data_IF_119860850388
#
_entry.id   IF_119860850388
#
_cell.length_a   1.000
_cell.length_b   1.000
_cell.length_c   1.000
_cell.angle_alpha   90.00
_cell.angle_beta   90.00
_cell.angle_gamma   90.00
#
_symmetry.space_group_name_H-M   'P 1'
#
loop_
_entity.id
_entity.type
_entity.pdbx_description
1 polymer ?
#
# COMPACT_ATOMS: atom_id res chain seq x y z
N UNK A 1 9.81 -30.01 -27.45
CA UNK A 1 10.09 -28.31 -27.80
C UNK A 1 8.79 -27.71 -28.45
N UNK A 2 8.11 -27.93 -29.35
CA UNK A 2 6.60 -27.22 -29.59
C UNK A 2 6.25 -26.66 -28.81
N UNK A 3 5.78 -27.57 -27.33
CA UNK A 3 5.28 -26.92 -26.16
C UNK A 3 5.76 -25.60 -25.49
N UNK A 4 7.31 -25.63 -25.22
CA UNK A 4 7.80 -24.78 -25.17
C UNK A 4 7.83 -23.46 -25.79
N UNK A 5 7.75 -23.34 -26.96
CA UNK A 5 7.67 -22.44 -27.80
C UNK A 5 6.07 -21.63 -27.79
N UNK A 6 5.28 -22.58 -28.18
CA UNK A 6 4.14 -22.04 -27.55
C UNK A 6 3.87 -21.35 -26.12
N UNK A 7 4.02 -21.85 -25.50
CA UNK A 7 3.87 -21.23 -24.06
C UNK A 7 5.00 -19.96 -24.27
N UNK A 8 5.95 -19.81 -24.75
CA UNK A 8 7.05 -18.68 -24.64
C UNK A 8 6.37 -17.79 -25.71
N UNK A 9 5.71 -18.33 -26.79
CA UNK A 9 5.21 -17.31 -27.90
C UNK A 9 3.69 -16.51 -26.86
N UNK A 10 2.74 -16.98 -26.49
CA UNK A 10 1.93 -16.62 -25.14
C UNK A 10 2.32 -15.45 -24.10
N UNK A 11 3.24 -16.09 -23.67
CA UNK A 11 3.98 -15.16 -22.59
C UNK A 11 4.18 -13.64 -23.07
N UNK A 12 5.35 -13.75 -24.69
CA UNK A 12 5.44 -12.51 -25.17
C UNK A 12 4.59 -11.67 -25.30
N UNK A 13 3.30 -12.40 -25.91
CA UNK A 13 2.39 -11.61 -26.20
C UNK A 13 1.60 -10.87 -25.08
N UNK A 14 1.32 -11.42 -24.11
CA UNK A 14 1.17 -10.91 -22.83
C UNK A 14 1.87 -10.08 -22.10
N UNK A 15 2.46 -10.14 -22.32
CA UNK A 15 3.67 -9.05 -21.69
C UNK A 15 4.16 -7.59 -22.79
N UNK A 16 3.84 -8.21 -24.15
CA UNK A 16 3.81 -6.78 -24.82
C UNK A 16 2.66 -6.03 -24.90
N UNK A 17 1.72 -6.73 -24.35
CA UNK A 17 0.09 -6.18 -24.51
C UNK A 17 0.47 -5.47 -23.13
N UNK A 18 0.87 -5.98 -22.21
CA UNK A 18 0.99 -5.39 -20.56
C UNK A 18 1.84 -4.03 -20.98
N UNK A 19 2.99 -4.20 -21.53
CA UNK A 19 4.28 -3.47 -21.78
C UNK A 19 3.33 -1.70 -23.05
N UNK A 20 2.94 -2.52 -23.49
CA UNK A 20 1.77 -1.28 -24.43
C UNK A 20 1.20 -0.77 -23.73
N UNK A 21 0.12 -1.30 -23.13
CA UNK A 21 -0.89 -0.81 -22.02
C UNK A 21 -0.53 0.41 -20.92
N UNK A 22 0.74 -0.34 -20.50
CA UNK A 22 1.22 0.76 -19.76
C UNK A 22 2.19 2.00 -20.12
N UNK A 23 2.46 1.24 -21.77
CA UNK A 23 3.29 2.64 -22.14
C UNK A 23 2.29 3.99 -22.80
N UNK A 24 0.90 3.53 -23.30
CA UNK A 24 0.05 4.17 -23.51
C UNK A 24 -0.61 4.93 -21.99
N UNK A 25 -0.79 4.44 -20.74
CA UNK A 25 -0.78 5.39 -19.62
C UNK A 25 0.46 6.37 -19.17
N UNK A 26 1.29 5.66 -19.63
CA UNK A 26 2.61 6.47 -19.51
C UNK A 26 2.15 7.93 -20.67
N UNK A 27 2.44 7.54 -21.72
CA UNK A 27 2.25 8.91 -22.61
C UNK A 27 0.86 9.11 -22.43
N UNK A 28 -0.26 8.99 -22.29
CA UNK A 28 -1.58 10.02 -21.53
C UNK A 28 -1.34 10.82 -20.47
N UNK A 29 -0.39 10.47 -19.99
CA UNK A 29 0.15 10.93 -18.27
C UNK A 29 0.66 11.76 -18.66
N UNK A 30 1.63 11.36 -19.52
CA UNK A 30 2.94 12.88 -20.16
C UNK A 30 1.94 13.81 -20.72
N UNK A 31 1.12 13.69 -21.51
CA UNK A 31 0.12 14.12 -22.27
C UNK A 31 -0.80 15.16 -21.61
N UNK A 32 -1.23 14.83 -20.33
CA UNK A 32 -1.99 15.77 -19.48
C UNK A 32 -0.92 16.54 -18.56
N UNK A 33 0.14 15.96 -18.28
CA UNK A 33 1.35 16.75 -17.73
C UNK A 33 1.75 18.05 -18.37
N UNK A 34 2.00 17.89 -19.88
CA UNK A 34 2.43 18.62 -21.12
C UNK A 34 1.19 19.63 -20.67
N UNK A 35 -0.54 19.24 -20.82
CA UNK A 35 -1.46 20.55 -21.10
C UNK A 35 -2.09 21.42 -19.86
N UNK A 36 -1.56 20.74 -18.33
CA UNK A 36 -1.57 21.34 -17.72
C UNK A 36 -0.88 22.14 -16.46
N UNK A 37 -0.15 23.07 -16.56
CA UNK A 37 0.76 23.49 -15.61
C UNK A 37 0.59 23.50 -14.25
N UNK A 38 -0.15 23.24 -13.88
CA UNK A 38 -0.84 23.27 -12.50
C UNK A 38 -0.43 22.13 -11.59
N UNK A 39 -0.35 20.79 -12.77
CA UNK A 39 -0.04 19.50 -12.69
C UNK A 39 1.30 19.06 -12.07
N UNK A 40 2.26 19.92 -12.62
CA UNK A 40 3.65 20.08 -12.59
C UNK A 40 3.94 20.74 -11.43
N UNK A 41 3.59 22.20 -10.68
CA UNK A 41 3.46 22.74 -9.71
C UNK A 41 3.10 21.34 -8.89
N UNK A 42 1.62 20.72 -8.69
CA UNK A 42 1.45 20.15 -7.62
C UNK A 42 2.23 18.77 -7.01
N UNK A 43 2.82 18.57 -8.67
CA UNK A 43 3.91 17.40 -8.30
C UNK A 43 5.28 18.09 -7.90
N UNK A 44 5.58 19.05 -8.61
CA UNK A 44 6.91 19.77 -7.19
C UNK A 44 6.59 19.70 -5.93
N UNK A 45 5.49 20.54 -5.90
CA UNK A 45 5.27 21.01 -4.14
C UNK A 45 5.13 19.54 -3.75
N UNK A 46 4.72 18.56 -4.31
CA UNK A 46 4.17 17.22 -3.15
C UNK A 46 6.08 16.97 -3.35
N UNK A 47 6.87 16.68 -4.00
CA UNK A 47 8.20 16.15 -3.85
C UNK A 47 9.18 17.09 -2.69
N UNK A 48 8.67 18.46 -2.82
CA UNK A 48 9.04 19.81 -2.04
C UNK A 48 8.51 19.14 -0.42
N UNK A 49 7.52 19.26 -0.29
CA UNK A 49 6.73 18.94 1.25
C UNK A 49 7.71 17.38 1.64
N UNK A 50 7.82 16.40 1.06
CA UNK A 50 8.58 15.18 1.39
C UNK A 50 10.00 15.81 1.99
N UNK A 51 10.61 16.35 0.88
CA UNK A 51 11.90 17.08 1.62
C UNK A 51 11.77 17.59 2.67
N UNK A 52 11.04 19.04 2.89
CA UNK A 52 10.53 19.52 3.77
C UNK A 52 10.59 18.81 5.58
N UNK A 53 9.79 17.43 5.32
CA UNK A 53 9.01 16.68 6.37
C UNK A 53 10.82 16.43 6.80
N UNK A 54 11.70 15.94 5.94
CA UNK A 54 12.90 14.92 6.24
C UNK A 54 13.36 15.86 6.73
N UNK A 55 13.56 17.32 5.86
CA UNK A 55 14.91 18.53 6.83
C UNK A 55 14.47 19.05 7.96
N UNK A 56 12.72 18.92 8.29
CA UNK A 56 12.51 19.25 9.47
C UNK A 56 13.06 18.20 10.55
N UNK A 57 12.69 17.18 10.07
CA UNK A 57 13.48 15.92 11.27
C UNK A 57 14.66 15.87 11.41
N UNK A 58 14.90 16.07 10.45
CA UNK A 58 16.84 16.65 10.57
C UNK A 58 16.93 17.66 11.64
N UNK A 59 16.44 19.13 11.59
CA UNK A 59 16.72 20.02 12.44
C UNK A 59 16.01 19.87 13.79
N UNK A 60 14.90 18.87 13.67
CA UNK A 60 14.61 18.38 15.46
C UNK A 60 15.18 17.71 16.05
N UNK A 61 15.86 16.12 14.89
CA UNK A 61 17.20 15.68 15.60
C UNK A 61 18.53 16.78 16.13
N UNK A 62 18.79 17.51 15.23
CA UNK A 62 19.92 18.22 15.72
C UNK A 62 19.58 19.08 17.06
N UNK A 63 18.65 19.61 16.86
CA UNK A 63 18.04 20.58 18.19
C UNK A 63 18.02 19.93 19.56
N UNK A 64 17.17 18.61 19.77
CA UNK A 64 17.22 17.66 20.92
C UNK A 64 18.69 17.10 20.89
N UNK A 65 19.82 17.24 19.74
CA UNK A 65 20.87 16.98 20.34
C UNK A 65 21.78 18.12 20.83
N UNK A 66 21.70 19.10 20.60
CA UNK A 66 22.42 20.31 21.08
C UNK A 66 21.74 20.76 23.02
N UNK A 67 20.17 20.87 22.31
CA UNK A 67 19.58 20.43 23.74
C UNK A 67 20.42 19.53 24.77
N UNK A 68 20.74 18.27 24.57
CA UNK A 68 21.35 17.41 25.79
C UNK A 68 22.59 17.98 25.99
N UNK A 69 23.84 18.04 24.74
CA UNK A 69 24.89 18.71 25.20
C UNK A 69 25.18 19.68 25.91
N UNK A 70 24.19 21.05 25.66
CA UNK A 70 24.28 22.32 26.66
C UNK A 70 23.29 21.21 27.85
N UNK A 71 22.95 20.63 27.98
CA UNK A 71 22.39 20.30 29.25
C UNK A 71 23.59 19.03 30.23
N UNK A 72 24.38 18.83 29.77
CA UNK A 72 25.26 18.28 29.80
C UNK A 72 26.49 18.94 30.48
N UNK A 73 26.91 19.71 29.30
CA UNK A 73 27.65 20.79 29.40
C UNK A 73 27.40 21.66 31.11
N UNK A 74 26.31 21.65 30.77
CA UNK A 74 25.97 22.46 32.54
C UNK A 74 25.77 22.29 33.35
N UNK A 75 25.89 20.77 33.56
CA UNK A 75 25.61 20.12 35.01
C UNK A 75 27.52 19.62 35.14
N UNK A 76 27.82 19.25 33.98
CA UNK A 76 29.60 18.95 33.89
C UNK A 76 30.31 20.51 34.57
N UNK A 77 30.01 21.90 34.10
CA UNK A 77 30.20 22.88 34.87
C UNK A 77 29.78 23.37 36.52
N UNK A 78 28.41 22.88 36.29
CA UNK A 78 28.57 22.67 38.35
C UNK A 78 29.06 21.87 38.81
N UNK A 79 28.93 20.53 38.24
CA UNK A 79 30.07 20.02 39.43
C UNK A 79 31.93 20.53 39.22
N UNK A 80 32.20 20.72 38.31
CA UNK A 80 33.26 21.25 38.36
C UNK A 80 33.18 22.69 39.55
N UNK A 81 32.83 23.49 39.06
CA UNK A 81 32.54 24.55 40.55
C UNK A 81 32.34 24.28 41.55
N UNK A 82 30.65 23.15 42.04
CA UNK A 82 30.87 22.35 43.00
C UNK A 82 32.32 21.91 43.79
N UNK A 83 33.18 21.22 43.04
CA UNK A 83 34.66 20.52 43.56
C UNK A 83 35.39 22.17 43.80
N UNK A 84 35.27 22.59 43.22
CA UNK A 84 36.71 23.69 43.23
C UNK A 84 35.79 24.36 44.32
N UNK A 85 34.90 24.74 44.32
CA UNK A 85 33.95 25.37 45.92
C UNK A 85 34.07 24.73 47.04
N UNK A 86 34.07 23.24 47.27
CA UNK A 86 34.21 22.71 48.03
C UNK A 86 35.93 22.60 48.50
N UNK A 87 36.96 22.64 47.36
CA UNK A 87 37.95 22.56 47.85
C UNK A 87 38.18 24.03 48.50
N UNK A 88 37.97 24.95 48.07
CA UNK A 88 38.32 26.56 48.46
C UNK A 88 37.35 26.59 50.20
N UNK A 89 36.26 26.00 50.83
CA UNK A 89 35.77 25.94 51.75
C UNK A 89 36.94 24.83 52.45
N UNK A 90 37.03 24.11 52.30
CA UNK A 90 38.37 22.98 53.09
C UNK A 90 39.36 23.62 53.20
N UNK A 91 39.91 24.28 52.57
CA UNK A 91 41.50 25.22 52.43
C UNK A 91 40.87 26.77 53.51
N UNK A 92 39.85 27.05 53.48
CA UNK A 92 39.45 27.85 54.52
C UNK A 92 39.41 27.80 56.00
N UNK A 93 38.38 26.70 55.58
CA UNK A 93 38.31 26.13 57.47
C UNK A 93 39.88 25.60 57.78
N UNK A 94 40.71 25.48 57.52
CA UNK A 94 42.00 24.86 57.41
C UNK A 94 42.52 26.39 57.81
N UNK A 95 42.48 27.19 57.34
CA UNK A 95 43.21 28.58 57.31
C UNK A 95 42.61 29.65 58.29
N UNK A 96 40.81 29.19 58.68
CA UNK A 96 40.57 29.87 59.92
C UNK A 96 41.08 29.01 61.05
N UNK A 97 41.41 27.85 61.13
CA UNK A 97 41.58 27.25 62.20
C UNK A 97 43.07 27.36 63.19
N UNK A 98 43.88 27.33 61.74
CA UNK A 98 45.34 27.72 61.96
C UNK A 98 45.37 29.31 62.39
N UNK A 99 44.99 30.41 61.75
CA UNK A 99 44.76 31.91 62.06
C UNK A 99 44.42 31.85 63.31
N UNK A 100 43.21 31.34 63.70
CA UNK A 100 43.04 31.06 65.42
C UNK A 100 43.74 30.84 66.22
N UNK A 101 44.44 29.99 66.36
CA UNK A 101 45.66 29.18 66.89
C UNK A 101 46.86 29.82 67.18
N UNK A 102 46.94 30.97 65.76
CA UNK A 102 47.93 31.61 65.88
C UNK A 102 47.74 33.14 66.46
N UNK A 103 46.48 33.36 66.28
CA UNK A 103 46.23 34.85 67.26
C UNK A 103 45.80 34.46 68.59
N UNK A 104 44.87 33.25 68.78
CA UNK A 104 45.69 32.75 70.06
C UNK A 104 46.94 32.53 71.08
N UNK A 105 47.78 32.27 70.10
CA UNK A 105 49.02 32.11 71.06
C UNK A 105 49.47 33.74 71.08
N UNK A 106 49.19 34.87 69.96
CA UNK A 106 49.74 36.06 70.33
C UNK A 106 48.79 36.89 71.26
N UNK A 107 48.06 36.28 71.45
CA UNK A 107 46.99 36.82 72.71
C UNK A 107 47.51 36.91 74.53
N UNK A 108 47.42 35.06 74.04
CA UNK A 108 48.17 34.42 75.54
C UNK A 108 49.86 35.07 75.58
N UNK A 109 50.58 35.00 75.13
CA UNK A 109 51.67 36.19 74.65
C UNK A 109 52.05 37.72 75.37
N UNK A 110 50.63 37.83 75.17
CA UNK A 110 50.39 39.15 75.19
C UNK A 110 49.96 39.48 76.94
N UNK A 111 49.43 38.30 78.08
CA UNK A 111 49.13 38.22 79.41
C UNK A 111 50.38 38.47 80.16
N UNK A 112 51.69 38.03 79.46
CA UNK A 112 53.19 38.06 80.11
C UNK A 112 53.20 39.85 79.92
N UNK A 113 52.70 40.57 79.02
CA UNK A 113 53.16 41.82 79.30
C UNK A 113 52.28 42.43 80.06
N UNK A 114 51.31 42.03 81.27
CA UNK A 114 50.32 42.32 82.32
C UNK A 114 51.02 42.02 83.75
N UNK A 115 52.31 41.36 84.09
CA UNK A 115 52.48 41.37 85.25
C UNK A 115 54.12 41.41 85.03
N UNK A 116 55.05 41.43 84.19
CA UNK A 116 56.75 41.29 84.19
C UNK A 116 56.82 42.46 82.85
N UNK A 117 55.63 43.31 82.61
CA UNK A 117 56.25 44.23 81.49
C UNK A 117 56.19 45.58 82.40
N UNK A 118 55.76 45.82 83.75
CA UNK A 118 56.31 47.42 84.20
C UNK A 118 58.05 47.33 85.18
N UNK A 119 58.59 46.09 84.79
CA UNK A 119 59.78 46.24 85.66
C UNK A 119 60.68 46.40 84.06
N UNK A 120 60.82 45.90 83.02
CA UNK A 120 61.36 46.13 81.50
C UNK A 120 61.03 47.17 81.34
N UNK A 121 59.54 48.34 81.08
CA UNK A 121 59.69 49.04 80.58
C UNK A 121 60.89 50.45 80.39
N UNK A 122 61.08 50.71 82.04
CA UNK A 122 62.22 51.19 82.77
C UNK A 122 63.51 51.50 81.96
N UNK A 123 64.03 50.93 80.66
CA UNK A 123 65.41 50.32 80.51
C UNK A 123 65.27 50.79 78.96
N UNK A 124 64.59 50.61 78.18
CA UNK A 124 65.12 50.50 76.75
C UNK A 124 63.55 51.61 75.93
N UNK A 125 64.22 52.71 75.31
CA UNK A 125 62.82 53.33 74.57
C UNK A 125 62.72 52.62 73.20
N UNK A 126 61.81 52.15 73.10
CA UNK A 126 60.68 51.61 72.21
C UNK A 126 59.97 50.30 72.51
N UNK A 127 58.73 50.78 72.27
CA UNK A 127 57.22 50.40 72.84
C UNK A 127 57.04 48.40 72.48
N UNK A 128 58.01 47.78 72.97
CA UNK A 128 57.41 46.56 72.30
C UNK A 128 55.99 45.61 72.52
N UNK A 129 55.34 46.74 73.79
CA UNK A 129 54.22 46.31 74.07
C UNK A 129 52.88 46.62 72.86
N UNK A 130 53.33 48.07 72.00
CA UNK A 130 52.86 48.52 70.85
C UNK A 130 52.95 47.87 69.89
N UNK A 131 54.29 47.53 69.29
CA UNK A 131 54.64 46.65 68.16
C UNK A 131 53.59 45.20 68.42
N UNK A 132 53.64 44.67 69.12
CA UNK A 132 52.79 43.41 69.96
C UNK A 132 51.08 43.85 69.43
N UNK A 133 51.02 44.09 70.13
CA UNK A 133 49.21 45.34 69.97
C UNK A 133 49.21 45.46 68.36
N UNK A 134 49.96 45.86 67.40
CA UNK A 134 49.99 46.71 65.99
C UNK A 134 49.92 45.07 65.28
N UNK A 135 50.59 43.68 65.15
CA UNK A 135 50.94 42.29 64.94
C UNK A 135 49.76 41.81 65.51
N UNK A 136 49.11 42.27 66.15
CA UNK A 136 47.51 41.37 66.81
C UNK A 136 46.42 41.51 66.16
N UNK A 137 46.79 42.84 65.99
CA UNK A 137 45.82 43.57 65.52
C UNK A 137 45.41 43.63 63.63
N UNK A 138 46.91 43.46 63.55
CA UNK A 138 46.94 42.45 61.86
C UNK A 138 46.46 41.28 61.42
N UNK A 139 46.58 40.62 62.79
CA UNK A 139 46.47 39.05 62.19
C UNK A 139 44.93 38.85 62.66
N UNK A 140 44.10 39.93 63.77
CA UNK A 140 42.75 39.58 63.57
C UNK A 140 42.32 40.07 62.32
N UNK A 141 42.75 41.33 61.23
CA UNK A 141 42.26 41.70 60.67
C UNK A 141 42.89 40.72 58.66
N UNK A 142 43.04 39.87 59.27
CA UNK A 142 43.73 38.77 58.43
C UNK A 142 42.88 37.72 58.22
N UNK A 143 42.65 37.34 59.93
CA UNK A 143 41.88 36.41 60.01
C UNK A 143 40.04 36.92 59.63
N UNK A 144 39.29 38.12 59.85
CA UNK A 144 38.09 38.48 59.68
C UNK A 144 38.38 38.71 57.82
N UNK A 145 39.15 38.55 57.23
CA UNK A 145 39.25 38.78 55.88
C UNK A 145 39.23 37.25 55.43
N UNK A 146 39.53 36.23 56.14
CA UNK A 146 39.75 34.79 55.52
C UNK A 146 38.15 34.63 56.17
N UNK A 147 37.73 34.94 57.20
CA UNK A 147 36.18 34.25 57.73
C UNK A 147 35.24 34.75 56.79
N UNK A 148 35.61 35.92 56.39
CA UNK A 148 34.66 36.76 54.83
C UNK A 148 34.58 35.86 54.08
N UNK A 149 35.87 35.61 53.06
CA UNK A 149 36.10 35.07 51.94
C UNK A 149 35.20 33.23 52.13
N UNK A 150 35.35 32.43 53.19
CA UNK A 150 35.17 31.11 53.84
C UNK A 150 33.51 31.87 53.66
N UNK A 151 33.13 32.28 54.14
CA UNK A 151 31.38 32.94 54.77
C UNK A 151 30.93 33.22 53.48
N UNK A 152 31.12 33.53 51.95
CA UNK A 152 31.11 34.03 50.50
C UNK A 152 31.06 32.38 49.80
N UNK A 153 32.23 31.69 50.38
CA UNK A 153 32.40 30.07 49.48
C UNK A 153 31.35 29.37 50.13
N UNK A 154 30.88 29.60 51.62
CA UNK A 154 30.00 29.00 51.55
C UNK A 154 28.49 29.13 51.08
N UNK A 155 28.22 30.38 50.87
CA UNK A 155 26.88 31.17 50.26
C UNK A 155 26.59 30.32 49.38
N UNK A 156 28.05 30.74 48.37
CA UNK A 156 27.91 30.18 47.15
C UNK A 156 27.87 28.19 46.79
N UNK A 157 28.20 27.68 47.65
CA UNK A 157 28.14 26.62 48.12
C UNK A 157 26.52 25.95 47.85
N UNK A 158 25.96 26.74 49.37
CA UNK A 158 24.66 26.84 49.33
C UNK A 158 23.47 27.28 48.11
N UNK A 159 23.75 27.82 47.18
CA UNK A 159 23.26 28.24 46.34
C UNK A 159 23.03 27.27 44.98
N UNK A 160 24.67 26.53 44.97
CA UNK A 160 25.02 24.79 43.75
C UNK A 160 23.53 24.20 44.75
N UNK A 161 24.04 23.84 45.89
CA UNK A 161 23.03 22.62 46.40
C UNK A 161 21.79 22.69 46.76
N UNK A 162 21.17 23.70 46.50
CA UNK A 162 19.89 24.27 46.65
C UNK A 162 19.04 23.16 45.42
N UNK A 163 18.23 22.34 45.88
CA UNK A 163 17.09 21.30 45.02
C UNK A 163 16.30 22.34 44.38
N UNK A 164 15.80 23.60 45.04
CA UNK A 164 14.78 24.38 44.18
C UNK A 164 14.85 24.82 42.88
N UNK A 165 16.57 25.78 42.62
CA UNK A 165 17.15 26.13 41.57
C UNK A 165 17.29 25.27 40.50
N UNK A 166 17.14 26.01 39.49
CA UNK A 166 17.60 25.32 38.15
C UNK A 166 18.93 25.16 37.75
N UNK A 167 19.50 24.83 36.90
CA UNK A 167 20.85 24.47 36.75
C UNK A 167 21.17 25.80 36.18
N UNK A 168 20.29 26.12 35.56
CA UNK A 168 20.85 28.11 34.87
C UNK A 168 20.67 28.87 35.71
N UNK A 169 20.02 29.16 36.73
CA UNK A 169 19.51 29.96 38.00
C UNK A 169 20.86 29.59 38.69
N UNK A 170 21.42 28.54 39.34
CA UNK A 170 22.44 28.13 39.88
C UNK A 170 23.69 28.98 39.26
N UNK A 171 23.97 28.81 37.52
CA UNK A 171 25.35 29.33 37.15
C UNK A 171 25.25 31.04 36.93
N UNK A 172 23.88 31.65 36.79
CA UNK A 172 23.42 33.02 36.72
C UNK A 172 23.91 33.65 37.76
N UNK A 173 22.89 32.77 39.33
CA UNK A 173 23.52 33.47 40.47
C UNK A 173 25.19 33.69 40.67
N UNK A 174 26.18 32.88 39.79
CA UNK A 174 27.35 32.68 40.22
C UNK A 174 28.21 33.43 39.57
N UNK A 175 27.83 34.00 38.75
CA UNK A 175 28.04 35.07 37.50
C UNK A 175 29.35 34.36 36.38
N UNK A 176 28.92 33.03 36.22
CA UNK A 176 29.90 32.40 35.09
C UNK A 176 29.28 32.35 33.88
N UNK A 177 28.11 32.88 33.60
CA UNK A 177 26.84 32.92 32.19
C UNK A 177 27.56 33.46 31.10
N UNK A 178 29.27 33.25 30.68
CA UNK A 178 29.93 34.06 29.10
C UNK A 178 30.04 33.13 28.67
N UNK A 179 30.13 31.88 28.66
CA UNK A 179 30.68 30.50 27.57
C UNK A 179 29.84 29.96 27.05
N UNK A 180 28.05 30.00 27.66
CA UNK A 180 26.75 29.25 26.71
C UNK A 180 26.12 30.31 25.84
N UNK A 181 26.55 31.41 25.81
CA UNK A 181 25.67 32.34 24.78
C UNK A 181 25.70 31.99 23.39
N UNK A 182 27.17 30.90 22.96
CA UNK A 182 27.17 31.23 21.66
C UNK A 182 26.22 29.42 21.46
N UNK A 183 26.07 28.42 22.36
CA UNK A 183 25.15 27.01 22.32
C UNK A 183 23.96 27.87 22.47
N UNK A 184 23.22 28.27 22.97
CA UNK A 184 22.14 28.91 23.10
C UNK A 184 21.54 29.80 22.09
N UNK A 185 22.46 30.66 21.59
CA UNK A 185 21.92 31.19 19.88
C UNK A 185 22.06 30.14 19.05
N UNK A 186 22.46 28.84 18.85
CA UNK A 186 22.48 27.83 17.93
C UNK A 186 21.13 27.27 17.90
N UNK A 187 20.70 27.06 19.56
CA UNK A 187 19.80 26.63 19.66
C UNK A 187 18.67 27.26 19.70
N UNK A 188 18.83 28.58 19.32
CA UNK A 188 17.58 29.94 19.18
C UNK A 188 17.66 30.05 17.39
N UNK A 189 18.75 29.85 16.76
CA UNK A 189 18.86 29.89 15.43
C UNK A 189 17.90 28.22 14.80
N UNK A 190 18.45 27.24 15.22
CA UNK A 190 17.94 25.93 14.90
C UNK A 190 16.14 26.06 15.50
N UNK A 191 15.60 26.30 16.20
CA UNK A 191 14.53 26.74 16.69
C UNK A 191 14.03 27.75 15.37
N UNK A 192 14.44 28.71 15.16
CA UNK A 192 13.64 29.47 14.37
C UNK A 192 13.73 28.80 12.88
N UNK A 193 14.92 27.90 12.67
CA UNK A 193 14.38 27.31 11.20
C UNK A 193 13.66 25.96 11.16
N UNK A 194 13.42 25.95 12.41
CA UNK A 194 12.10 24.52 12.67
C UNK A 194 11.03 24.89 12.42
N UNK A 195 10.69 26.18 13.45
CA UNK A 195 9.29 26.92 13.33
C UNK A 195 8.99 27.56 11.55
N UNK A 196 10.31 27.65 10.94
CA UNK A 196 10.01 27.55 9.36
C UNK A 196 9.66 26.72 8.52
N UNK A 197 10.55 26.09 8.87
CA UNK A 197 9.98 24.51 8.35
C UNK A 197 8.45 24.08 8.44
N UNK A 198 8.29 23.88 9.65
CA UNK A 198 6.41 23.95 9.72
C UNK A 198 5.84 24.64 9.27
N UNK A 199 6.22 25.88 9.13
CA UNK A 199 5.47 27.20 8.41
C UNK A 199 5.23 26.75 7.28
N UNK A 200 6.26 26.18 6.67
CA UNK A 200 6.92 25.79 5.22
C UNK A 200 6.04 24.13 4.57
N UNK A 201 6.07 23.33 5.53
CA UNK A 201 5.17 22.42 5.69
C UNK A 201 3.24 22.08 5.79
N UNK A 202 2.79 23.51 6.61
CA UNK A 202 1.78 23.95 6.16
C UNK A 202 0.84 24.20 4.86
N UNK A 203 2.01 25.35 4.74
CA UNK A 203 1.34 25.71 3.28
C UNK A 203 1.75 25.18 2.54
N UNK A 204 2.36 23.80 2.38
CA UNK A 204 2.23 22.84 0.95
C UNK A 204 1.68 21.97 1.14
N UNK A 205 1.27 21.70 2.50
CA UNK A 205 -0.32 20.70 3.13
C UNK A 205 -1.54 21.27 2.39
N UNK A 206 -1.46 22.71 2.60
CA UNK A 206 -2.21 23.91 1.74
C UNK A 206 -2.72 23.77 0.56
N UNK A 207 -1.73 23.53 0.07
CA UNK A 207 -1.73 23.56 -1.62
C UNK A 207 -1.94 22.30 -1.85
N UNK A 208 -1.46 21.14 -1.12
CA UNK A 208 -1.92 19.81 -1.59
C UNK A 208 -3.42 19.11 -1.36
N UNK A 209 -3.92 20.18 -0.40
CA UNK A 209 -5.36 19.58 -0.42
C UNK A 209 -6.16 20.25 -1.35
N UNK A 210 -5.79 21.46 -2.26
CA UNK A 210 -6.53 21.64 -3.24
C UNK A 210 -6.65 20.69 -4.15
N UNK A 211 -7.83 20.88 -5.29
CA UNK A 211 -8.10 19.76 -5.96
C UNK A 211 -7.45 19.30 -7.13
N UNK A 212 -6.41 20.05 -7.15
CA UNK A 212 -5.27 19.50 -8.38
C UNK A 212 -4.16 18.55 -7.46
N UNK A 213 -4.08 18.78 -6.47
CA UNK A 213 -3.08 18.25 -5.60
C UNK A 213 -3.75 17.07 -4.90
N UNK A 214 -4.99 17.29 -4.62
CA UNK A 214 -5.83 15.97 -4.01
C UNK A 214 -5.94 14.65 -5.24
N UNK A 215 -5.56 15.14 -6.43
CA UNK A 215 -5.80 14.37 -7.64
C UNK A 215 -4.21 13.44 -7.86
N UNK A 216 -3.24 14.82 -7.60
CA UNK A 216 -1.95 13.76 -7.76
C UNK A 216 -1.80 12.87 -6.50
N UNK A 217 -2.04 13.25 -5.24
CA UNK A 217 -1.84 12.37 -4.66
C UNK A 217 -2.36 11.01 -4.53
N UNK A 218 -4.03 11.26 -5.07
CA UNK A 218 -4.48 9.76 -5.18
C UNK A 218 -4.38 9.19 -6.08
N UNK A 219 -3.29 9.52 -7.37
CA UNK A 219 -2.60 8.86 -8.52
C UNK A 219 -1.52 7.96 -7.64
N UNK A 220 -0.59 8.95 -6.82
CA UNK A 220 0.69 8.27 -6.46
C UNK A 220 0.22 7.14 -5.65
N UNK A 221 -0.46 7.52 -5.19
CA UNK A 221 -1.25 5.80 -3.79
C UNK A 221 -2.17 4.79 -4.92
N UNK A 222 -2.71 5.50 -6.05
CA UNK A 222 -3.82 4.37 -6.52
C UNK A 222 -2.74 3.56 -7.68
N UNK A 223 -1.86 3.92 -8.30
CA UNK A 223 -0.73 3.07 -9.21
C UNK A 223 -0.26 2.10 -8.48
N UNK A 224 0.37 1.69 -7.20
CA UNK A 224 0.36 0.56 -7.04
C UNK A 224 -0.83 -0.60 -6.88
N UNK A 225 -2.19 -0.37 -7.01
CA UNK A 225 -3.24 -0.97 -6.93
C UNK A 225 -3.50 -1.23 -8.10
N UNK A 226 -3.24 -0.01 -9.26
CA UNK A 226 -3.57 -0.21 -10.71
C UNK A 226 -2.77 -1.09 -11.55
N UNK A 227 -1.40 -0.97 -10.73
CA UNK A 227 -0.69 -2.20 -11.49
C UNK A 227 -0.69 -3.85 -11.02
N UNK A 228 -1.33 -3.85 -9.64
CA UNK A 228 -1.87 -5.42 -9.38
C UNK A 228 -3.00 -5.50 -9.62
N UNK A 229 -3.93 -4.60 -10.08
CA UNK A 229 -5.42 -5.14 -11.00
C UNK A 229 -5.10 -5.21 -12.38
N UNK A 230 -3.72 -4.46 -12.97
CA UNK A 230 -3.14 -4.83 -14.27
C UNK A 230 -2.61 -6.54 -14.18
N UNK A 231 -1.69 -6.55 -13.13
CA UNK A 231 -1.36 -8.02 -12.96
C UNK A 231 -2.22 -8.56 -12.75
N UNK A 232 -3.43 -8.78 -11.98
CA UNK A 232 -4.62 -9.97 -11.90
C UNK A 232 -5.21 -9.96 -12.98
N UNK A 233 -5.76 -8.90 -13.80
CA UNK A 233 -5.91 -9.40 -15.18
C UNK A 233 -5.77 -10.10 -16.08
N UNK A 234 -3.87 -10.18 -16.11
CA UNK A 234 -3.14 -10.94 -16.70
C UNK A 234 -3.20 -12.08 -16.62
N UNK A 235 -3.26 -12.23 -15.16
CA UNK A 235 -2.87 -13.61 -15.01
C UNK A 235 -4.35 -14.54 -14.42
N UNK A 236 -5.06 -13.53 -14.08
CA UNK A 236 -6.90 -14.50 -13.35
C UNK A 236 -7.21 -15.40 -14.31
N UNK A 237 -7.19 -15.18 -16.37
CA UNK A 237 -7.77 -15.84 -17.20
C UNK A 237 -7.10 -17.21 -17.75
N UNK A 238 -5.57 -16.99 -16.69
CA UNK A 238 -4.81 -18.67 -17.05
C UNK A 238 -4.82 -18.93 -15.83
N UNK A 239 -5.01 -18.66 -14.61
CA UNK A 239 -5.56 -19.09 -13.14
C UNK A 239 -6.98 -19.81 -12.95
N UNK A 240 -8.03 -18.97 -13.97
CA UNK A 240 -9.16 -19.74 -14.14
C UNK A 240 -9.34 -21.05 -14.68
N UNK A 241 -8.80 -20.92 -15.93
CA UNK A 241 -8.47 -22.10 -17.06
C UNK A 241 -7.67 -23.22 -15.93
N UNK A 242 -6.88 -23.39 -15.53
CA UNK A 242 -5.91 -24.27 -14.14
C UNK A 242 -6.40 -24.82 -13.00
N UNK A 243 -7.88 -23.66 -12.40
CA UNK A 243 -8.52 -24.43 -11.71
C UNK A 243 -9.71 -25.11 -12.27
N UNK A 244 -10.47 -24.26 -13.56
CA UNK A 244 -11.19 -25.09 -14.23
C UNK A 244 -11.01 -26.31 -14.03
N UNK A 245 -10.21 -26.52 -15.04
CA UNK A 245 -9.80 -27.77 -15.55
C UNK A 245 -8.81 -28.83 -14.48
N UNK A 246 -8.37 -28.52 -13.30
CA UNK A 246 -7.81 -29.13 -12.53
C UNK A 246 -8.75 -29.49 -11.07
N UNK A 247 -9.91 -28.63 -10.94
CA UNK A 247 -10.14 -28.52 -9.81
C UNK A 247 -11.91 -28.80 -9.60
N UNK A 248 -12.36 -27.87 -10.78
CA UNK A 248 -14.07 -28.13 -11.21
C UNK A 248 -14.30 -29.65 -11.66
N UNK A 249 -13.46 -29.83 -12.93
CA UNK A 249 -13.45 -31.55 -13.85
C UNK A 249 -13.50 -32.20 -13.19
N UNK A 250 -12.87 -32.64 -12.36
CA UNK A 250 -12.70 -33.75 -11.51
C UNK A 250 -13.72 -34.00 -10.18
N UNK A 251 -14.47 -32.52 -9.73
CA UNK A 251 -16.52 -32.48 -9.31
C UNK A 251 -17.01 -32.73 -10.36
N UNK A 252 -17.00 -32.37 -11.33
CA UNK A 252 -18.09 -32.48 -12.12
C UNK A 252 -18.11 -34.28 -12.89
N UNK A 253 -17.19 -34.35 -12.91
CA UNK A 253 -16.69 -36.08 -13.46
C UNK A 253 -17.11 -36.67 -12.40
N UNK A 254 -17.12 -36.57 -11.14
CA UNK A 254 -17.71 -37.58 -10.13
C UNK A 254 -19.05 -37.58 -9.75
N UNK A 255 -19.96 -36.21 -9.95
CA UNK A 255 -21.36 -35.77 -9.76
C UNK A 255 -21.76 -36.30 -11.10
N UNK A 256 -21.45 -36.43 -12.77
CA UNK A 256 -21.76 -36.70 -13.64
C UNK A 256 -22.10 -37.77 -14.02
N UNK A 257 -23.46 -38.96 -13.81
CA UNK A 257 -23.23 -40.14 -14.51
C UNK A 257 -22.77 -40.10 -15.83
N UNK A 258 -21.91 -41.51 -16.00
CA UNK A 258 -22.20 -41.37 -17.84
C UNK A 258 -22.99 -41.43 -18.73
N UNK A 259 -22.94 -41.03 -19.85
CA UNK A 259 -24.18 -40.59 -20.76
C UNK A 259 -24.31 -42.09 -21.60
N UNK A 260 -24.75 -43.13 -20.83
CA UNK A 260 -25.37 -44.32 -21.44
C UNK A 260 -26.03 -44.03 -22.69
N UNK A 261 -25.83 -43.83 -24.19
CA UNK A 261 -26.48 -43.37 -25.31
C UNK A 261 -27.33 -44.97 -25.71
N UNK A 262 -28.27 -45.16 -24.57
CA UNK A 262 -29.36 -46.05 -25.07
C UNK A 262 -29.24 -47.39 -24.23
N UNK A 263 -29.46 -47.35 -22.98
CA UNK A 263 -30.20 -48.69 -22.37
C UNK A 263 -31.62 -48.98 -22.84
N UNK A 264 -31.14 -50.21 -23.73
CA UNK A 264 -32.46 -50.73 -24.06
C UNK A 264 -32.98 -50.61 -25.61
N UNK A 265 -32.05 -50.34 -26.42
CA UNK A 265 -32.38 -50.55 -27.85
C UNK A 265 -31.37 -52.21 -28.59
N UNK A 266 -31.98 -52.81 -27.79
CA UNK A 266 -31.72 -54.58 -28.31
C UNK A 266 -32.79 -55.23 -28.82
N UNK A 267 -33.69 -53.98 -29.94
CA UNK A 267 -35.05 -54.64 -30.57
C UNK A 267 -34.05 -55.39 -32.02
N UNK A 268 -33.96 -56.36 -31.69
CA UNK A 268 -33.27 -57.14 -33.15
C UNK A 268 -34.14 -56.83 -34.42
N UNK A 269 -35.06 -56.19 -34.58
CA UNK A 269 -36.05 -55.92 -35.45
C UNK A 269 -35.69 -54.26 -36.49
N UNK A 270 -34.72 -54.10 -35.16
CA UNK A 270 -34.63 -52.03 -35.50
C UNK A 270 -34.00 -51.88 -36.68
N UNK A 271 -34.38 -51.59 -38.36
CA UNK A 271 -33.93 -51.14 -39.59
C UNK A 271 -33.34 -49.88 -39.93
N UNK A 272 -32.32 -49.56 -40.04
CA UNK A 272 -32.04 -48.17 -40.41
C UNK A 272 -31.24 -47.98 -41.59
N UNK A 273 -31.95 -47.91 -42.77
CA UNK A 273 -31.07 -47.44 -44.50
C UNK A 273 -31.21 -46.34 -44.21
N UNK A 274 -30.00 -46.26 -44.88
CA UNK A 274 -29.79 -44.82 -45.90
C UNK A 274 -29.27 -44.86 -46.89
N UNK A 275 -30.10 -43.62 -47.03
CA UNK A 275 -28.99 -43.60 -49.20
C UNK A 275 -28.10 -43.08 -49.35
N UNK A 276 -27.19 -42.99 -50.70
CA UNK A 276 -26.51 -41.89 -50.91
C UNK A 276 -26.68 -40.66 -50.44
N UNK A 277 -26.00 -39.90 -50.16
CA UNK A 277 -25.94 -38.38 -50.14
C UNK A 277 -25.76 -37.81 -51.10
N UNK A 278 -27.04 -36.93 -51.78
CA UNK A 278 -27.37 -36.29 -53.15
C UNK A 278 -27.36 -34.92 -52.83
N UNK A 279 -27.03 -33.92 -53.84
CA UNK A 279 -27.28 -32.65 -54.01
C UNK A 279 -28.60 -32.51 -53.91
N UNK A 280 -29.47 -33.19 -54.73
CA UNK A 280 -30.73 -33.22 -55.44
C UNK A 280 -31.35 -34.60 -55.04
N UNK A 281 -32.80 -34.55 -54.43
CA UNK A 281 -33.07 -35.61 -53.66
C UNK A 281 -34.81 -35.18 -54.18
N UNK A 282 -35.07 -36.53 -55.51
CA UNK A 282 -35.85 -36.32 -55.41
C UNK A 282 -36.84 -37.82 -54.75
N UNK A 283 -38.17 -37.29 -54.05
CA UNK A 283 -38.78 -38.36 -53.11
C UNK A 283 -40.25 -38.09 -53.79
N UNK A 284 -40.71 -39.11 -54.19
CA UNK A 284 -41.59 -40.10 -54.27
C UNK A 284 -42.51 -40.21 -53.36
N UNK A 285 -44.26 -39.50 -53.14
CA UNK A 285 -44.92 -40.19 -52.24
C UNK A 285 -45.97 -40.83 -52.91
N UNK A 286 -46.51 -41.57 -52.19
CA UNK A 286 -47.29 -42.76 -52.37
C UNK A 286 -48.85 -42.10 -52.22
N UNK A 287 -50.00 -42.49 -52.08
CA UNK A 287 -51.33 -42.03 -51.80
C UNK A 287 -51.11 -42.18 -50.37
N UNK A 288 -51.65 -40.66 -49.89
CA UNK A 288 -52.04 -40.40 -48.59
C UNK A 288 -50.32 -39.98 -48.10
N UNK A 289 -49.70 -40.44 -48.52
CA UNK A 289 -48.31 -40.34 -47.76
C UNK A 289 -47.60 -39.02 -47.80
N UNK A 290 -47.47 -38.28 -46.37
CA UNK A 290 -47.29 -36.56 -45.92
C UNK A 290 -45.19 -36.47 -46.12
N UNK A 291 -45.03 -35.18 -46.89
CA UNK A 291 -44.02 -34.98 -46.49
C UNK A 291 -44.15 -33.51 -46.07
N UNK A 292 -43.27 -33.36 -44.79
CA UNK A 292 -43.49 -31.77 -44.50
C UNK A 292 -41.68 -31.53 -44.82
N UNK A 293 -41.23 -30.62 -45.53
CA UNK A 293 -39.71 -30.09 -45.26
C UNK A 293 -39.97 -28.56 -45.57
N UNK A 294 -38.91 -28.26 -45.14
CA UNK A 294 -38.63 -27.01 -44.97
C UNK A 294 -38.71 -25.86 -46.65
N UNK A 295 -39.47 -25.15 -46.56
CA UNK A 295 -39.84 -24.35 -48.02
C UNK A 295 -38.82 -23.86 -48.51
N UNK A 296 -37.65 -23.23 -48.14
CA UNK A 296 -36.46 -23.03 -48.74
C UNK A 296 -35.57 -24.16 -49.27
N UNK A 297 -35.69 -24.77 -49.00
CA UNK A 297 -35.37 -26.63 -49.92
C UNK A 297 -36.11 -27.11 -50.64
N UNK A 298 -37.78 -26.89 -50.74
CA UNK A 298 -38.48 -27.93 -52.03
C UNK A 298 -38.82 -26.89 -53.33
N UNK A 299 -38.61 -28.01 -54.32
CA UNK A 299 -38.25 -27.37 -55.88
C UNK A 299 -39.46 -27.72 -56.42
N UNK A 300 -40.03 -27.09 -57.12
CA UNK A 300 -41.43 -27.42 -58.41
C UNK A 300 -41.74 -29.01 -57.82
N UNK A 301 -42.89 -29.07 -57.57
CA UNK A 301 -44.28 -29.98 -57.00
C UNK A 301 -44.91 -30.47 -57.60
N UNK A 302 -45.14 -31.33 -58.12
CA UNK A 302 -46.51 -31.88 -59.14
C UNK A 302 -47.31 -32.49 -57.78
N UNK A 303 -48.36 -31.72 -57.29
CA UNK A 303 -49.69 -32.26 -56.27
C UNK A 303 -50.10 -30.92 -55.68
N UNK A 304 -50.34 -30.99 -54.48
CA UNK A 304 -50.93 -30.20 -53.56
C UNK A 304 -50.41 -29.45 -52.73
N UNK A 305 -49.83 -28.70 -52.56
CA UNK A 305 -48.61 -27.72 -51.69
C UNK A 305 -49.93 -27.04 -50.77
N UNK A 306 -49.59 -27.30 -49.11
CA UNK A 306 -49.94 -26.36 -48.44
C UNK A 306 -48.55 -26.27 -47.59
N UNK A 307 -49.09 -24.57 -47.03
CA UNK A 307 -47.82 -24.14 -46.14
C UNK A 307 -47.84 -24.71 -44.87
N UNK A 308 -47.41 -24.63 -43.98
CA UNK A 308 -47.30 -24.71 -42.27
C UNK A 308 -46.76 -24.17 -41.76
N UNK A 309 -46.91 -23.00 -40.71
CA UNK A 309 -46.05 -22.21 -40.21
C UNK A 309 -44.86 -22.88 -39.39
N UNK A 310 -45.89 -23.77 -38.21
CA UNK A 310 -44.64 -24.39 -37.49
C UNK A 310 -45.24 -25.95 -37.06
N UNK A 311 -44.33 -27.33 -37.23
CA UNK A 311 -44.32 -28.55 -37.24
C UNK A 311 -45.26 -28.99 -36.52
N UNK A 312 -45.35 -28.32 -35.31
CA UNK A 312 -46.14 -28.65 -34.15
C UNK A 312 -46.54 -27.71 -33.23
N UNK A 313 -47.75 -27.22 -33.35
CA UNK A 313 -48.79 -25.97 -32.44
C UNK A 313 -48.68 -25.68 -31.04
N UNK A 314 -48.43 -27.20 -30.68
CA UNK A 314 -48.25 -27.57 -28.98
C UNK A 314 -46.94 -26.96 -28.34
N UNK A 315 -45.89 -26.63 -29.37
CA UNK A 315 -44.43 -27.09 -28.70
C UNK A 315 -43.93 -25.45 -30.06
N UNK A 316 -43.83 -24.30 -30.01
CA UNK A 316 -44.13 -23.22 -30.82
C UNK A 316 -42.70 -22.93 -30.60
N UNK A 317 -42.13 -22.54 -29.44
CA UNK A 317 -40.74 -22.63 -29.43
C UNK A 317 -39.41 -23.11 -29.69
N UNK A 318 -40.00 -24.56 -29.40
CA UNK A 318 -39.17 -25.98 -29.47
C UNK A 318 -39.15 -25.99 -31.18
N UNK A 319 -40.01 -25.93 -32.15
CA UNK A 319 -40.31 -25.79 -33.21
C UNK A 319 -39.65 -25.06 -34.01
N UNK A 320 -39.75 -23.00 -33.41
CA UNK A 320 -38.60 -22.75 -34.01
C UNK A 320 -36.94 -22.63 -34.28
N UNK A 321 -36.48 -23.28 -32.68
CA UNK A 321 -35.37 -23.33 -32.28
C UNK A 321 -34.97 -24.41 -32.63
N UNK A 322 -35.29 -25.88 -33.68
CA UNK A 322 -35.49 -26.83 -34.14
C UNK A 322 -35.11 -26.14 -35.73
N UNK A 323 -35.49 -25.27 -36.46
CA UNK A 323 -35.93 -24.40 -37.50
C UNK A 323 -37.04 -25.53 -37.99
N UNK A 324 -37.69 -26.11 -37.82
CA UNK A 324 -38.72 -26.65 -37.98
C UNK A 324 -39.73 -25.73 -37.97
N UNK A 325 -39.77 -24.80 -39.17
CA UNK A 325 -40.80 -23.53 -39.17
C UNK A 325 -40.83 -23.06 -40.87
N UNK A 326 -41.81 -22.92 -41.09
CA UNK A 326 -41.65 -22.46 -42.35
C UNK A 326 -41.91 -23.84 -43.52
N UNK A 327 -42.65 -24.70 -43.15
CA UNK A 327 -42.29 -25.74 -43.83
C UNK A 327 -43.39 -25.98 -44.63
N UNK A 328 -43.26 -26.87 -45.99
CA UNK A 328 -44.19 -27.10 -47.01
C UNK A 328 -44.55 -28.11 -47.16
N UNK A 329 -46.42 -28.82 -46.60
CA UNK A 329 -46.54 -29.60 -46.57
C UNK A 329 -47.18 -30.04 -48.22
N UNK A 330 -46.48 -31.55 -48.59
CA UNK A 330 -46.95 -32.21 -49.74
C UNK A 330 -47.70 -33.29 -49.17
N UNK A 331 -48.71 -33.34 -49.93
CA UNK A 331 -49.56 -34.76 -50.24
C UNK A 331 -49.42 -35.44 -51.15
N UNK A 332 -49.00 -36.84 -51.35
CA UNK A 332 -49.12 -37.58 -52.79
C UNK A 332 -50.78 -38.04 -52.96
N UNK A 333 -50.91 -38.06 -54.20
CA UNK A 333 -52.19 -38.33 -54.70
C UNK A 333 -52.06 -39.48 -55.55
N UNK A 334 -53.39 -40.12 -55.72
CA UNK A 334 -53.41 -41.50 -56.27
C UNK A 334 -52.94 -41.70 -57.71
N UNK A 335 -52.38 -40.58 -58.53
CA UNK A 335 -51.60 -40.66 -59.49
C UNK A 335 -49.81 -40.83 -59.40
N UNK A 336 -49.14 -40.75 -57.86
CA UNK A 336 -48.09 -40.30 -57.17
C UNK A 336 -47.36 -39.13 -57.33
N UNK A 337 -46.90 -38.31 -56.42
CA UNK A 337 -46.81 -37.06 -56.57
C UNK A 337 -44.81 -37.14 -55.97
N UNK A 338 -44.24 -36.12 -56.93
CA UNK A 338 -42.74 -36.50 -56.66
C UNK A 338 -42.64 -34.48 -56.36
N UNK A 339 -41.61 -35.00 -54.89
CA UNK A 339 -41.33 -33.42 -54.30
C UNK A 339 -39.79 -33.68 -54.74
N UNK A 340 -38.94 -32.61 -55.38
CA UNK A 340 -37.54 -32.32 -55.33
C UNK A 340 -37.30 -31.82 -54.39
N UNK A 341 -36.47 -31.83 -53.43
CA UNK A 341 -35.43 -31.30 -52.28
C UNK A 341 -34.14 -30.84 -53.08
N UNK A 342 -33.85 -29.64 -52.51
CA UNK A 342 -32.46 -28.95 -52.84
C UNK A 342 -31.86 -28.34 -52.09
N UNK A 343 -30.72 -28.18 -51.76
CA UNK A 343 -29.63 -26.98 -50.56
C UNK A 343 -29.53 -25.76 -51.40
N UNK A 344 -30.50 -24.69 -51.31
CA UNK A 344 -30.23 -23.77 -52.04
C UNK A 344 -28.91 -22.89 -51.66
N UNK A 345 -28.13 -22.69 -50.53
CA UNK A 345 -27.11 -21.45 -49.83
C UNK A 345 -26.34 -22.08 -50.14
N UNK A 346 -25.78 -23.43 -50.31
CA UNK A 346 -24.50 -24.21 -49.52
C UNK A 346 -24.04 -25.25 -50.72
N UNK A 347 -23.62 -25.11 -51.32
CA UNK A 347 -22.62 -25.49 -52.83
C UNK A 347 -22.27 -26.92 -51.81
N UNK A 348 -22.07 -27.04 -50.40
CA UNK A 348 -21.53 -28.34 -50.18
C UNK A 348 -22.12 -29.13 -48.99
N UNK A 349 -23.39 -29.00 -49.15
CA UNK A 349 -24.45 -29.44 -48.35
C UNK A 349 -24.66 -30.23 -49.39
N UNK A 350 -25.45 -32.03 -48.70
CA UNK A 350 -25.66 -32.74 -49.44
C UNK A 350 -26.86 -33.37 -48.47
N UNK A 351 -27.68 -33.97 -49.28
CA UNK A 351 -28.83 -34.41 -48.43
C UNK A 351 -28.96 -35.88 -48.45
N UNK A 352 -29.37 -36.46 -47.22
CA UNK A 352 -29.42 -38.40 -47.23
C UNK A 352 -31.11 -37.79 -46.77
N UNK A 353 -31.66 -39.35 -47.03
CA UNK A 353 -32.58 -40.05 -47.12
C UNK A 353 -32.42 -41.06 -45.16
N UNK A 354 -32.98 -40.91 -44.42
CA UNK A 354 -32.71 -42.12 -43.14
C UNK A 354 -34.19 -42.96 -43.18
N UNK A 355 -34.52 -43.75 -43.70
CA UNK A 355 -35.78 -44.90 -43.17
C UNK A 355 -35.60 -45.36 -41.84
N UNK A 356 -36.54 -45.19 -41.32
CA UNK A 356 -36.45 -46.13 -39.76
C UNK A 356 -37.42 -47.17 -40.24
N UNK A 357 -37.38 -48.35 -39.82
CA UNK A 357 -38.14 -49.53 -39.42
C UNK A 357 -38.22 -50.06 -37.96
N UNK A 358 -38.91 -49.81 -37.38
CA UNK A 358 -39.31 -50.44 -35.97
C UNK A 358 -38.02 -50.12 -35.05
N UNK A 359 -37.09 -48.71 -35.30
CA UNK A 359 -35.85 -48.49 -34.76
C UNK A 359 -36.20 -47.44 -33.50
N UNK A 360 -35.66 -47.19 -32.32
CA UNK A 360 -35.77 -46.34 -31.37
C UNK A 360 -35.84 -44.84 -31.13
N UNK A 361 -35.38 -44.54 -32.77
CA UNK A 361 -35.31 -43.27 -33.46
C UNK A 361 -33.91 -42.48 -33.47
N UNK A 362 -33.30 -41.43 -33.90
CA UNK A 362 -32.05 -41.21 -33.99
C UNK A 362 -31.73 -39.47 -33.67
N UNK A 363 -30.65 -39.47 -32.74
CA UNK A 363 -30.61 -37.69 -31.86
C UNK A 363 -29.87 -37.41 -33.41
N UNK A 364 -30.33 -36.25 -33.70
CA UNK A 364 -29.54 -35.34 -34.72
C UNK A 364 -29.86 -33.93 -34.63
N UNK A 365 -29.04 -33.10 -34.49
CA UNK A 365 -29.52 -31.87 -34.33
C UNK A 365 -30.50 -31.20 -35.41
N UNK A 366 -31.43 -30.10 -34.81
CA UNK A 366 -32.34 -29.76 -35.58
C UNK A 366 -32.16 -29.44 -36.44
N UNK A 367 -31.09 -28.56 -37.02
CA UNK A 367 -30.25 -27.71 -38.00
C UNK A 367 -30.48 -28.14 -39.30
N UNK A 368 -30.47 -29.90 -39.17
CA UNK A 368 -29.57 -30.66 -40.52
C UNK A 368 -31.06 -31.31 -40.65
N UNK A 369 -32.20 -31.13 -40.21
CA UNK A 369 -33.25 -31.45 -40.32
C UNK A 369 -34.15 -31.00 -41.58
N UNK A 370 -33.89 -31.69 -42.70
CA UNK A 370 -34.39 -30.93 -44.23
C UNK A 370 -36.29 -31.05 -44.55
N UNK A 371 -36.48 -32.57 -43.71
CA UNK A 371 -37.82 -32.51 -44.06
C UNK A 371 -38.41 -34.46 -43.80
N UNK A 372 -39.61 -34.07 -43.33
CA UNK A 372 -39.64 -35.60 -42.85
C UNK A 372 -41.36 -36.38 -43.84
N UNK A 373 -41.20 -37.66 -43.67
CA UNK A 373 -42.14 -38.14 -44.13
C UNK A 373 -42.82 -38.78 -43.08
N UNK A 374 -44.06 -38.71 -43.21
CA UNK A 374 -45.29 -39.51 -42.22
C UNK A 374 -45.27 -38.52 -40.38
N UNK A 375 -45.67 -39.31 -39.49
CA UNK A 375 -45.21 -38.32 -38.84
C UNK A 375 -44.43 -39.25 -37.37
N UNK A 376 -43.30 -39.15 -37.24
CA UNK A 376 -42.55 -39.80 -36.30
C UNK A 376 -42.54 -38.72 -35.11
N UNK A 377 -42.68 -39.62 -33.89
CA UNK A 377 -42.76 -38.97 -32.67
C UNK A 377 -41.34 -38.40 -31.88
N UNK A 378 -41.42 -36.81 -32.63
CA UNK A 378 -40.63 -35.88 -31.85
C UNK A 378 -40.18 -35.57 -30.68
N UNK A 379 -39.10 -36.48 -29.77
CA UNK A 379 -39.16 -35.88 -28.51
C UNK A 379 -37.68 -35.09 -28.22
N UNK A 380 -37.61 -33.79 -27.70
CA UNK A 380 -36.30 -32.64 -27.59
C UNK A 380 -35.46 -33.85 -26.34
N UNK A 381 -34.78 -33.62 -26.62
CA UNK A 381 -33.22 -33.90 -26.08
C UNK A 381 -32.57 -33.09 -25.78
N UNK A 382 -33.19 -32.20 -24.46
CA UNK A 382 -32.44 -30.80 -24.07
C UNK A 382 -31.25 -32.23 -23.30
N UNK A 383 -29.77 -31.08 -23.50
CA UNK A 383 -28.63 -31.69 -22.61
C UNK A 383 -28.60 -30.48 -21.66
#
# INVERSE_FOLDING_TARGET
MRLISSVLGFVLRKVGLLGALLLSLFLGYLLIQALIPTLREAVADRDRLQQVVKERAAVEKELEQLEREVEEGRAKSIESQNDKIDAEIKEGRRDVAEQKAEVKRLRDDKELCGVVGEVKAWVFPGNACRAGEAVVKKADETLDTIEGSLAQAEAEAAVLRDPDLTTQQKLDRIGEGGGLSSTERKINNKESELSQKKAEEKSLEEAQASGVGWVVNQWAQSWKWLAVIALLVLVLPGALRIVSYFLLMPVVNRIHKPIHLAAGSENAAADLRTTAAQRTLTIQLGAGEVLSARSEHVRPVQGKIRSRLLYDWTSPFISFAAGLHGLSRVTGDEGGSSATLATPNDPDSYLMRIDFKDHPGVVMQPKHVVGVIGAPDLKTRWR
#
